data_IF_568137746701
#
_entry.id   IF_568137746701
#
_cell.length_a   1.000
_cell.length_b   1.000
_cell.length_c   1.000
_cell.angle_alpha   90.00
_cell.angle_beta   90.00
_cell.angle_gamma   90.00
#
_symmetry.space_group_name_H-M   'P 1'
#
loop_
_entity.id
_entity.type
_entity.pdbx_description
1 polymer ?
#
# COMPACT_ATOMS: atom_id res chain seq x y z
N UNK A 1 -19.17 44.36 37.85
CA UNK A 1 -18.61 44.38 36.88
C UNK A 1 -19.06 43.53 35.98
N UNK A 2 -20.12 44.81 34.96
CA UNK A 2 -20.52 44.09 33.73
C UNK A 2 -20.16 43.17 32.59
N UNK A 3 -19.88 42.23 32.59
CA UNK A 3 -20.34 41.65 31.30
C UNK A 3 -21.44 41.70 30.32
N UNK A 4 -20.84 43.08 29.56
CA UNK A 4 -21.70 43.00 28.68
C UNK A 4 -21.84 41.53 27.62
N UNK A 5 -22.84 40.99 27.39
CA UNK A 5 -23.39 39.98 26.14
C UNK A 5 -22.62 41.19 24.60
N UNK A 6 -21.88 40.37 24.15
CA UNK A 6 -21.31 41.19 22.99
C UNK A 6 -22.01 40.84 21.58
N UNK A 7 -23.15 41.70 21.44
CA UNK A 7 -24.37 41.44 20.80
C UNK A 7 -24.15 41.84 19.32
N UNK A 8 -22.87 42.27 18.86
CA UNK A 8 -22.03 42.66 17.88
C UNK A 8 -21.73 41.76 17.23
N UNK A 9 -21.22 40.18 17.95
CA UNK A 9 -20.99 39.06 17.06
C UNK A 9 -22.28 37.95 16.92
N UNK A 10 -23.28 38.25 17.67
CA UNK A 10 -23.95 37.12 17.30
C UNK A 10 -25.13 38.13 15.89
N UNK A 11 -24.98 39.29 15.59
CA UNK A 11 -25.64 40.12 15.07
C UNK A 11 -24.86 39.56 13.65
N UNK A 12 -23.32 39.31 13.72
CA UNK A 12 -22.55 39.57 12.28
C UNK A 12 -22.47 38.04 12.44
N UNK A 13 -22.67 36.67 12.85
CA UNK A 13 -23.05 35.02 12.56
C UNK A 13 -24.22 35.34 11.73
N UNK A 14 -25.12 35.69 12.08
CA UNK A 14 -26.60 35.85 11.48
C UNK A 14 -26.72 36.51 10.33
N UNK A 15 -25.82 37.54 9.96
CA UNK A 15 -25.58 38.20 8.37
C UNK A 15 -24.90 37.03 7.94
N UNK A 16 -23.93 36.41 8.30
CA UNK A 16 -23.11 35.25 7.03
C UNK A 16 -23.84 34.07 6.85
N UNK A 17 -24.64 33.53 8.11
CA UNK A 17 -25.97 32.51 7.82
C UNK A 17 -26.58 32.80 7.05
N UNK A 18 -27.27 33.68 7.15
CA UNK A 18 -28.43 34.43 5.62
C UNK A 18 -28.11 34.62 4.56
N UNK A 19 -26.64 34.81 4.20
CA UNK A 19 -26.44 35.05 3.34
C UNK A 19 -26.13 33.79 2.67
N UNK A 20 -25.66 32.95 3.29
CA UNK A 20 -25.77 31.26 2.87
C UNK A 20 -26.56 30.14 2.80
N UNK A 21 -27.91 31.60 2.91
CA UNK A 21 -29.07 30.46 3.07
C UNK A 21 -29.53 28.83 4.00
N UNK A 22 -29.00 29.11 5.38
CA UNK A 22 -28.81 28.26 6.00
C UNK A 22 -30.03 27.88 7.15
N UNK A 23 -30.97 26.76 7.19
CA UNK A 23 -31.67 26.71 8.61
C UNK A 23 -31.16 26.48 9.53
N UNK A 24 -31.48 27.03 10.72
CA UNK A 24 -31.17 26.83 12.16
C UNK A 24 -31.92 25.79 12.85
N UNK A 25 -31.10 25.00 13.20
CA UNK A 25 -32.01 23.29 13.44
C UNK A 25 -31.13 23.06 15.21
N UNK A 26 -32.63 22.72 16.16
CA UNK A 26 -32.37 22.81 17.39
C UNK A 26 -32.73 21.35 18.58
N UNK A 27 -32.17 20.31 17.66
CA UNK A 27 -32.04 19.53 18.55
C UNK A 27 -31.10 18.15 17.99
N UNK A 28 -31.26 17.23 19.28
CA UNK A 28 -29.94 16.53 19.15
C UNK A 28 -30.09 14.75 18.20
N UNK A 29 -29.40 14.48 17.32
CA UNK A 29 -29.40 14.03 16.28
C UNK A 29 -29.57 12.30 16.92
N UNK A 30 -30.70 11.48 16.33
CA UNK A 30 -30.71 10.49 16.62
C UNK A 30 -29.54 9.38 15.72
N UNK A 31 -29.80 8.26 16.02
CA UNK A 31 -28.51 7.43 15.01
C UNK A 31 -29.58 6.91 13.69
N UNK A 32 -28.96 8.10 12.32
CA UNK A 32 -29.99 7.50 11.24
C UNK A 32 -29.85 6.15 10.59
N UNK A 33 -31.01 5.64 10.65
CA UNK A 33 -31.17 4.00 9.90
C UNK A 33 -31.39 4.21 8.75
N UNK A 34 -31.80 5.05 7.79
CA UNK A 34 -32.29 5.12 6.19
C UNK A 34 -31.29 6.24 5.72
N UNK A 35 -30.98 6.22 4.95
CA UNK A 35 -30.25 7.45 3.81
C UNK A 35 -31.52 8.55 3.98
N UNK A 36 -32.53 8.76 4.32
CA UNK A 36 -33.27 9.81 4.74
C UNK A 36 -33.37 10.55 6.20
N UNK A 37 -32.88 9.87 7.10
CA UNK A 37 -32.59 9.86 8.35
C UNK A 37 -31.41 11.14 8.31
N UNK A 38 -29.98 11.65 7.48
CA UNK A 38 -29.60 12.48 7.48
C UNK A 38 -29.91 14.05 8.43
N UNK A 39 -29.64 13.73 9.33
CA UNK A 39 -30.16 15.01 10.33
C UNK A 39 -29.02 15.91 10.42
N UNK A 40 -28.14 15.87 9.31
CA UNK A 40 -26.60 17.04 9.12
C UNK A 40 -27.11 17.55 8.01
N UNK A 41 -27.31 19.32 7.92
CA UNK A 41 -26.63 20.06 7.30
C UNK A 41 -25.05 20.24 6.91
N UNK A 42 -25.08 19.53 5.27
CA UNK A 42 -23.75 19.57 4.72
C UNK A 42 -23.84 20.09 3.03
N UNK A 43 -22.39 20.76 2.70
CA UNK A 43 -22.91 21.27 1.13
C UNK A 43 -21.75 21.02 0.67
N UNK A 44 -21.44 21.00 -0.62
CA UNK A 44 -20.30 21.07 -1.43
C UNK A 44 -19.83 22.46 -1.40
N UNK A 45 -18.33 22.88 -1.02
CA UNK A 45 -17.87 23.99 -1.42
C UNK A 45 -16.08 24.29 -2.23
N UNK A 46 -15.90 25.00 -2.50
CA UNK A 46 -14.40 25.05 -2.93
C UNK A 46 -14.13 26.01 -1.76
N UNK A 47 -12.99 25.43 -0.88
CA UNK A 47 -12.00 25.96 0.19
C UNK A 47 -10.87 26.51 -0.04
N UNK A 48 -10.26 27.26 0.39
CA UNK A 48 -8.87 27.59 0.17
C UNK A 48 -8.01 26.94 1.24
N UNK A 49 -7.00 26.48 0.80
CA UNK A 49 -6.26 25.17 1.47
C UNK A 49 -5.76 25.92 2.74
N UNK A 50 -5.57 27.61 2.97
CA UNK A 50 -5.13 28.24 3.73
C UNK A 50 -6.14 28.12 4.92
N UNK A 51 -7.17 28.19 4.35
CA UNK A 51 -8.33 28.21 5.41
C UNK A 51 -8.93 26.70 6.04
N UNK A 52 -8.42 25.98 6.13
CA UNK A 52 -8.48 24.46 6.19
C UNK A 52 -7.62 23.94 7.27
N UNK A 53 -7.86 24.24 8.58
CA UNK A 53 -6.48 23.06 10.16
C UNK A 53 -7.18 21.65 9.98
N UNK A 54 -6.07 21.11 10.73
CA UNK A 54 -6.02 20.10 10.87
C UNK A 54 -5.45 19.88 12.49
N UNK A 55 -7.56 19.59 13.25
CA UNK A 55 -7.28 19.25 14.29
C UNK A 55 -6.36 17.84 15.23
N UNK A 56 -5.19 18.09 15.82
CA UNK A 56 -4.69 17.38 16.34
C UNK A 56 -5.19 16.77 17.43
N UNK A 57 -6.23 17.43 18.34
CA UNK A 57 -6.49 16.35 19.44
C UNK A 57 -7.77 15.56 19.18
N UNK A 58 -7.93 14.96 18.48
CA UNK A 58 -8.44 13.70 17.86
C UNK A 58 -7.86 12.71 16.66
N UNK A 59 -6.73 13.95 15.96
CA UNK A 59 -6.00 12.98 14.71
C UNK A 59 -4.60 13.46 15.05
N UNK A 60 -4.47 12.45 14.19
CA UNK A 60 -2.74 12.22 13.99
C UNK A 60 -2.15 13.08 13.31
N UNK A 61 -0.80 13.58 13.30
CA UNK A 61 0.26 14.41 12.56
C UNK A 61 0.02 13.61 11.00
N UNK A 62 -0.01 14.40 10.01
CA UNK A 62 -0.01 13.60 8.94
C UNK A 62 1.68 13.25 8.72
N UNK A 63 1.67 11.77 8.27
CA UNK A 63 2.73 11.29 8.07
C UNK A 63 3.84 11.77 6.76
N UNK A 64 4.73 12.12 7.01
CA UNK A 64 5.79 12.73 6.11
C UNK A 64 6.29 11.86 5.09
N UNK A 65 6.42 10.65 4.85
CA UNK A 65 6.49 9.76 3.91
C UNK A 65 5.46 9.56 2.91
N UNK A 66 4.06 9.55 3.47
CA UNK A 66 2.78 9.25 2.75
C UNK A 66 2.62 11.43 2.19
N UNK A 67 3.03 12.06 2.46
CA UNK A 67 3.05 13.41 2.15
C UNK A 67 4.06 13.56 0.90
N UNK A 68 4.90 13.08 1.11
CA UNK A 68 6.00 12.97 0.10
C UNK A 68 5.61 12.16 -0.84
N UNK A 69 5.21 11.15 -0.82
CA UNK A 69 4.38 10.28 -2.03
C UNK A 69 3.75 10.91 -2.33
N UNK A 70 2.84 11.53 -1.91
CA UNK A 70 1.64 12.66 -2.81
C UNK A 70 2.39 13.51 -3.64
N UNK A 71 3.46 14.47 -2.88
CA UNK A 71 4.10 15.55 -3.96
C UNK A 71 4.70 14.74 -4.77
N UNK A 72 5.44 13.92 -4.84
CA UNK A 72 5.96 13.07 -5.72
C UNK A 72 5.19 12.42 -6.87
N UNK A 73 3.84 12.11 -6.79
CA UNK A 73 3.09 11.47 -7.63
C UNK A 73 1.88 12.21 -7.53
N UNK A 74 2.41 13.61 -7.61
CA UNK A 74 0.82 14.73 -7.64
C UNK A 74 -0.05 14.18 -8.67
N UNK A 75 -1.55 14.40 -8.79
CA UNK A 75 -1.72 14.48 -9.46
C UNK A 75 -3.25 15.14 -8.92
N UNK A 76 -3.85 16.15 -9.72
CA UNK A 76 -5.08 17.43 -8.74
C UNK A 76 -6.00 16.14 -9.11
N UNK A 77 -6.49 15.80 -9.75
CA UNK A 77 -7.70 14.69 -10.03
C UNK A 77 -7.64 13.55 -8.55
N UNK A 78 -6.57 13.33 -8.47
CA UNK A 78 -6.44 12.30 -7.30
C UNK A 78 -6.49 13.30 -5.82
N UNK A 79 -6.46 14.52 -5.43
CA UNK A 79 -6.87 15.55 -4.33
C UNK A 79 -8.55 15.06 -3.85
N UNK A 80 -9.33 14.36 -4.91
CA UNK A 80 -10.34 14.32 -5.35
C UNK A 80 -11.14 15.58 -3.93
N UNK A 81 -12.62 15.02 -3.60
CA UNK A 81 -13.08 15.56 -2.06
C UNK A 81 -12.50 15.90 -0.91
N UNK A 82 -12.47 16.46 0.21
CA UNK A 82 -12.19 16.62 1.25
C UNK A 82 -13.55 16.71 2.11
N UNK A 83 -13.02 15.74 3.40
CA UNK A 83 -14.37 16.11 4.22
C UNK A 83 -14.11 17.16 5.41
N UNK A 84 -14.82 17.96 5.68
CA UNK A 84 -14.57 19.23 6.41
C UNK A 84 -15.49 19.06 7.55
N UNK A 85 -15.45 20.20 8.59
CA UNK A 85 -16.53 20.64 9.69
C UNK A 85 -16.32 22.44 9.67
N UNK A 86 -17.58 22.74 9.27
CA UNK A 86 -17.63 24.12 9.97
C UNK A 86 -17.87 24.34 11.06
N UNK A 87 -17.13 25.21 12.13
CA UNK A 87 -17.15 25.22 13.98
C UNK A 87 -17.81 26.60 13.54
N UNK A 88 -18.64 27.13 14.93
CA UNK A 88 -19.39 28.37 14.91
C UNK A 88 -18.37 29.59 15.20
N UNK A 89 -16.87 29.34 15.54
CA UNK A 89 -16.31 30.39 15.23
C UNK A 89 -15.25 30.64 13.81
N UNK A 90 -16.12 29.61 12.80
CA UNK A 90 -15.88 29.90 11.10
C UNK A 90 -14.52 29.21 10.85
N UNK A 91 -14.26 28.32 11.85
CA UNK A 91 -12.76 27.30 11.95
C UNK A 91 -13.33 26.45 10.57
N UNK A 92 -12.55 26.48 9.91
CA UNK A 92 -12.84 24.68 8.94
C UNK A 92 -11.98 23.63 9.08
N UNK A 93 -12.25 22.69 9.68
CA UNK A 93 -11.95 21.50 10.81
C UNK A 93 -11.59 20.60 9.61
N UNK A 94 -10.71 19.95 8.95
CA UNK A 94 -10.53 18.88 8.02
C UNK A 94 -10.60 17.67 9.05
N UNK A 95 -11.85 17.14 8.10
CA UNK A 95 -11.99 15.44 8.83
C UNK A 95 -11.36 14.27 8.11
N UNK A 96 -11.47 14.72 6.78
CA UNK A 96 -10.62 13.40 6.10
C UNK A 96 -10.04 14.11 4.49
N UNK A 97 -8.57 13.89 4.87
CA UNK A 97 -7.61 14.22 3.27
C UNK A 97 -6.67 15.64 4.43
N UNK A 98 -6.25 14.77 5.51
CA UNK A 98 -5.20 15.76 6.18
C UNK A 98 -3.90 15.53 5.41
N UNK A 99 -3.75 14.49 5.05
CA UNK A 99 -2.39 14.32 4.02
C UNK A 99 -2.63 14.97 2.91
N UNK A 100 -3.43 15.33 2.11
CA UNK A 100 -3.84 15.65 1.37
C UNK A 100 -3.60 17.11 1.17
N UNK A 101 -4.22 17.83 2.03
CA UNK A 101 -3.62 19.61 2.81
C UNK A 101 -2.21 19.59 2.72
N UNK A 102 -1.61 18.64 3.68
CA UNK A 102 -0.59 18.77 4.07
C UNK A 102 0.87 18.77 2.77
N UNK A 103 0.31 17.87 1.79
CA UNK A 103 0.93 17.59 0.54
C UNK A 103 0.63 19.34 -0.33
N UNK A 104 -0.50 19.96 0.11
CA UNK A 104 -0.59 20.97 -0.58
C UNK A 104 -0.17 22.38 -0.45
N UNK A 105 -0.09 22.38 0.89
CA UNK A 105 1.18 23.12 1.58
C UNK A 105 2.35 22.60 1.58
N UNK A 106 2.81 21.63 1.69
CA UNK A 106 4.60 21.43 1.26
C UNK A 106 4.74 21.81 -0.32
N UNK A 107 3.72 22.04 -1.33
CA UNK A 107 3.81 22.09 -2.78
C UNK A 107 3.66 23.91 -2.72
N UNK A 108 3.28 24.63 -1.88
CA UNK A 108 3.16 26.33 -1.97
C UNK A 108 1.28 26.67 -2.60
N UNK A 109 1.03 25.20 -2.70
CA UNK A 109 -0.77 25.46 -3.25
C UNK A 109 -1.57 26.29 -1.88
N UNK A 110 -1.34 27.07 -0.94
CA UNK A 110 -2.34 27.08 0.44
C UNK A 110 -3.36 28.19 -0.74
N UNK A 111 -2.98 29.21 -1.31
CA UNK A 111 -3.67 30.22 -2.32
C UNK A 111 -5.24 29.12 -2.96
N UNK A 112 -4.90 28.07 -3.42
CA UNK A 112 -5.68 27.43 -4.28
C UNK A 112 -6.98 26.60 -3.42
N UNK A 113 -7.84 26.78 -4.24
CA UNK A 113 -9.20 26.27 -4.09
C UNK A 113 -9.09 25.00 -4.01
N UNK A 114 -9.57 24.02 -3.41
CA UNK A 114 -10.37 22.88 -3.09
C UNK A 114 -11.69 22.06 -2.99
N UNK A 115 -12.28 21.20 -3.45
CA UNK A 115 -13.67 20.74 -3.11
C UNK A 115 -13.82 20.02 -2.04
N UNK A 116 -14.59 20.93 -1.28
CA UNK A 116 -14.60 20.71 0.16
C UNK A 116 -16.70 19.72 0.06
N UNK A 117 -16.70 18.61 1.26
CA UNK A 117 -17.43 18.69 1.62
C UNK A 117 -17.53 18.89 3.02
N UNK A 118 -18.53 20.08 3.01
CA UNK A 118 -18.49 20.71 4.16
C UNK A 118 -19.94 20.54 5.66
N UNK A 119 -19.49 19.98 6.42
CA UNK A 119 -20.51 19.54 7.33
C UNK A 119 -21.03 21.22 8.29
N UNK A 120 -22.12 21.29 8.84
CA UNK A 120 -22.42 22.51 10.17
C UNK A 120 -22.62 21.79 11.16
N UNK A 121 -22.29 22.39 12.23
CA UNK A 121 -22.99 22.00 13.26
C UNK A 121 -22.58 21.08 14.12
N UNK A 122 -21.41 20.46 13.70
CA UNK A 122 -20.63 18.97 14.12
C UNK A 122 -20.32 19.66 15.78
N UNK A 123 -20.28 18.72 16.84
CA UNK A 123 -19.59 18.81 17.53
C UNK A 123 -18.43 18.50 17.63
N UNK A 124 -17.09 18.83 18.82
CA UNK A 124 -15.97 17.88 18.57
C UNK A 124 -16.25 16.61 18.63
N UNK A 125 -17.01 16.14 19.13
CA UNK A 125 -16.86 14.52 19.53
C UNK A 125 -17.62 13.89 18.11
N UNK A 126 -18.49 14.69 17.59
CA UNK A 126 -19.20 14.33 16.37
C UNK A 126 -18.07 14.49 15.13
N UNK A 127 -16.95 15.16 14.80
CA UNK A 127 -16.03 15.16 13.83
C UNK A 127 -15.08 13.73 14.61
N UNK A 128 -14.80 13.89 15.91
CA UNK A 128 -13.87 12.65 16.06
C UNK A 128 -14.67 11.19 15.76
N UNK A 129 -16.09 11.05 15.92
CA UNK A 129 -16.71 9.98 15.85
C UNK A 129 -16.91 9.73 13.74
N UNK A 130 -17.17 10.68 13.24
CA UNK A 130 -16.64 10.71 12.31
C UNK A 130 -15.18 10.60 11.33
N UNK A 131 -14.65 11.22 11.80
CA UNK A 131 -13.21 10.61 11.55
C UNK A 131 -12.81 9.28 11.45
N UNK A 132 -13.18 8.73 12.79
CA UNK A 132 -13.02 7.04 13.02
C UNK A 132 -13.72 6.56 11.56
N UNK A 133 -15.35 6.86 11.68
CA UNK A 133 -15.89 6.22 10.97
C UNK A 133 -14.90 5.63 9.37
N UNK A 134 -14.66 7.48 8.99
CA UNK A 134 -14.32 7.56 7.68
C UNK A 134 -12.88 6.53 7.58
N UNK A 135 -12.15 6.41 8.73
CA UNK A 135 -10.69 5.83 8.48
C UNK A 135 -11.07 4.76 8.77
N UNK A 136 -11.45 4.02 9.51
CA UNK A 136 -11.48 2.22 10.05
C UNK A 136 -12.17 1.77 9.13
N UNK A 137 -13.02 1.46 8.13
CA UNK A 137 -13.77 1.34 7.35
C UNK A 137 -12.88 0.96 6.57
N UNK A 138 -11.49 1.68 6.05
CA UNK A 138 -11.30 1.55 4.99
C UNK A 138 -10.08 0.33 5.16
N UNK A 139 -9.97 -0.65 3.76
CA UNK A 139 -9.94 -2.05 3.37
C UNK A 139 -8.85 -1.74 2.35
N UNK A 140 -7.62 -1.94 2.27
CA UNK A 140 -6.49 -1.52 1.64
C UNK A 140 -6.67 -2.09 0.43
N UNK A 141 -6.48 -1.95 -0.95
CA UNK A 141 -6.41 -2.98 -2.04
C UNK A 141 -5.19 -3.91 -2.00
N UNK A 142 -5.52 -4.87 -2.17
CA UNK A 142 -4.34 -5.58 -2.22
C UNK A 142 -3.18 -5.75 -3.23
N UNK A 143 -1.40 -6.53 -3.06
CA UNK A 143 -0.89 -5.95 -3.96
C UNK A 143 -1.30 -6.45 -5.10
N UNK A 144 -2.23 -7.45 -5.24
CA UNK A 144 -2.27 -8.28 -6.97
C UNK A 144 -3.81 -7.47 -7.36
N UNK A 145 -4.39 -6.67 -6.40
CA UNK A 145 -5.65 -5.65 -7.03
C UNK A 145 -5.00 -4.34 -7.68
N UNK A 146 -3.68 -3.98 -6.71
CA UNK A 146 -3.13 -3.16 -7.34
C UNK A 146 -2.76 -2.96 -8.85
N UNK A 147 -1.89 -4.32 -8.88
CA UNK A 147 -1.32 -5.05 -10.25
C UNK A 147 -2.06 -4.79 -11.09
N UNK A 148 -3.08 -5.42 -10.96
CA UNK A 148 -4.20 -5.56 -12.15
C UNK A 148 -4.48 -4.19 -12.32
N UNK A 149 -4.85 -3.22 -11.74
CA UNK A 149 -5.14 -1.67 -11.70
C UNK A 149 -3.98 -1.34 -12.49
N UNK A 150 -2.67 -1.65 -12.38
CA UNK A 150 -1.47 -1.24 -12.98
C UNK A 150 -1.29 -1.90 -14.65
N UNK A 151 -1.74 -3.09 -14.67
CA UNK A 151 -1.73 -3.61 -16.16
C UNK A 151 -2.79 -2.56 -16.87
N UNK A 152 -4.11 -2.74 -16.81
CA UNK A 152 -5.02 -1.86 -17.52
C UNK A 152 -4.52 -0.44 -17.39
N UNK A 153 -4.27 -0.17 -16.35
CA UNK A 153 -3.46 1.78 -16.55
C UNK A 153 -2.20 1.12 -17.40
N UNK A 154 -1.51 0.59 -18.38
CA UNK A 154 -0.67 0.08 -19.04
C UNK A 154 0.88 0.83 -18.45
N UNK A 155 1.05 0.79 -17.32
CA UNK A 155 2.69 0.73 -16.41
C UNK A 155 3.39 -0.59 -17.30
N UNK A 156 4.04 -0.09 -18.22
CA UNK A 156 5.30 -0.93 -18.69
C UNK A 156 5.74 -2.35 -17.95
N UNK A 157 6.37 -2.11 -16.48
CA UNK A 157 6.78 -3.22 -15.99
C UNK A 157 5.49 -3.99 -15.81
N UNK A 158 4.43 -3.74 -15.02
CA UNK A 158 3.44 -4.60 -14.80
C UNK A 158 2.92 -5.44 -15.75
N UNK A 159 2.93 -4.84 -17.64
CA UNK A 159 2.56 -5.25 -18.47
C UNK A 159 3.46 -6.32 -18.41
N UNK A 160 5.08 -6.17 -18.78
CA UNK A 160 6.08 -6.91 -18.94
C UNK A 160 5.64 -8.17 -18.00
N UNK A 161 5.65 -8.10 -16.76
CA UNK A 161 5.75 -8.82 -15.55
C UNK A 161 4.35 -9.78 -16.08
N UNK A 162 3.05 -9.03 -16.70
CA UNK A 162 1.87 -10.25 -17.00
C UNK A 162 2.66 -11.03 -18.01
N UNK A 163 2.99 -10.68 -18.95
CA UNK A 163 3.55 -10.99 -20.20
C UNK A 163 4.52 -12.50 -19.65
N UNK A 164 5.40 -12.13 -18.71
CA UNK A 164 6.19 -13.05 -18.45
C UNK A 164 5.65 -14.31 -17.97
N UNK A 165 4.76 -13.87 -16.90
CA UNK A 165 3.61 -15.16 -16.28
C UNK A 165 3.06 -15.74 -17.24
N UNK A 166 2.47 -14.78 -18.00
CA UNK A 166 1.28 -15.74 -19.09
C UNK A 166 2.31 -16.79 -19.97
N UNK A 167 3.76 -16.28 -20.79
CA UNK A 167 4.25 -17.16 -20.99
C UNK A 167 4.98 -18.12 -19.98
N UNK A 168 5.62 -18.23 -18.46
CA UNK A 168 5.47 -19.54 -17.87
C UNK A 168 3.80 -20.33 -17.93
N UNK A 169 2.99 -20.12 -18.02
CA UNK A 169 1.90 -20.43 -18.13
C UNK A 169 1.08 -20.26 -16.44
N UNK A 170 1.39 -19.21 -15.81
CA UNK A 170 1.22 -18.63 -14.35
C UNK A 170 0.10 -17.47 -14.48
N UNK A 171 -1.09 -18.02 -13.43
CA UNK A 171 -2.20 -16.73 -13.47
C UNK A 171 -1.96 -16.09 -12.00
N UNK A 172 -2.17 -14.76 -11.58
CA UNK A 172 -2.00 -14.22 -10.30
C UNK A 172 -3.48 -14.36 -9.86
N UNK A 173 -3.02 -14.70 -8.67
CA UNK A 173 -4.23 -15.40 -7.60
C UNK A 173 -3.97 -14.56 -6.25
N UNK A 174 -5.11 -14.67 -5.26
CA UNK A 174 -5.34 -13.58 -4.33
C UNK A 174 -5.16 -15.10 -3.05
N UNK A 175 -5.27 -16.37 -3.45
CA UNK A 175 -4.72 -17.28 -2.78
C UNK A 175 -4.59 -18.43 -2.74
N UNK A 176 -4.57 -19.28 -2.04
CA UNK A 176 -3.28 -20.89 -2.79
C UNK A 176 -4.09 -21.48 -3.89
N UNK A 177 -3.49 -21.67 -4.99
CA UNK A 177 -3.78 -22.16 -6.39
C UNK A 177 -2.75 -22.74 -7.11
N UNK A 178 -3.02 -23.64 -7.77
CA UNK A 178 -2.20 -24.47 -8.47
C UNK A 178 -2.25 -23.28 -10.10
N UNK A 179 -1.11 -23.53 -10.67
CA UNK A 179 -0.99 -22.55 -12.12
C UNK A 179 -1.15 -21.23 -11.70
N UNK A 180 -0.67 -20.73 -10.25
CA UNK A 180 -0.79 -19.74 -10.25
C UNK A 180 0.32 -18.48 -8.98
N UNK A 181 0.66 -17.17 -8.85
CA UNK A 181 1.19 -16.42 -7.86
C UNK A 181 0.55 -15.82 -6.96
N UNK A 182 0.61 -15.82 -6.24
CA UNK A 182 0.12 -15.03 -5.27
C UNK A 182 1.40 -13.82 -4.51
N UNK A 183 3.02 -14.30 -4.44
CA UNK A 183 3.97 -13.26 -4.39
C UNK A 183 4.32 -11.92 -5.42
N UNK A 184 3.15 -11.49 -5.72
CA UNK A 184 3.01 -10.08 -6.50
C UNK A 184 4.47 -8.89 -6.57
N UNK A 185 4.27 -8.39 -4.85
CA UNK A 185 5.23 -7.91 -4.31
C UNK A 185 6.68 -8.44 -4.64
N UNK A 186 7.06 -9.76 -4.39
CA UNK A 186 8.24 -10.19 -4.71
C UNK A 186 8.72 -10.34 -6.17
N UNK A 187 7.54 -10.87 -6.84
CA UNK A 187 7.89 -10.64 -8.66
C UNK A 187 8.24 -9.62 -9.16
N UNK A 188 7.20 -8.17 -8.33
CA UNK A 188 7.82 -6.45 -9.15
C UNK A 188 9.29 -6.45 -8.43
N UNK A 189 9.67 -7.15 -7.22
CA UNK A 189 11.32 -6.52 -6.83
C UNK A 189 12.16 -7.20 -7.68
N UNK A 190 11.95 -8.67 -7.82
CA UNK A 190 12.87 -9.01 -8.37
C UNK A 190 12.99 -8.22 -10.04
N UNK A 191 11.67 -8.12 -10.76
CA UNK A 191 11.82 -7.58 -12.13
C UNK A 191 12.65 -6.41 -11.99
N UNK A 192 12.15 -5.62 -11.23
CA UNK A 192 12.80 -4.35 -11.03
C UNK A 192 14.08 -3.93 -10.55
N UNK A 193 14.46 -5.46 -10.03
CA UNK A 193 16.53 -5.23 -9.48
C UNK A 193 16.97 -6.01 -10.23
N UNK A 194 16.76 -7.31 -10.53
CA UNK A 194 17.30 -7.90 -11.51
C UNK A 194 16.81 -8.35 -12.73
N UNK A 195 15.67 -7.76 -13.33
CA UNK A 195 15.12 -7.85 -14.66
C UNK A 195 14.78 -9.07 -15.08
N UNK A 196 14.39 -8.94 -16.02
CA UNK A 196 13.39 -9.83 -16.94
C UNK A 196 13.92 -11.52 -17.06
N UNK A 197 14.92 -11.41 -17.28
CA UNK A 197 15.80 -12.54 -17.25
C UNK A 197 16.24 -13.40 -16.45
N UNK A 198 15.76 -12.81 -15.05
CA UNK A 198 16.42 -13.46 -13.44
C UNK A 198 15.04 -13.81 -13.37
N UNK A 199 13.72 -13.06 -13.45
CA UNK A 199 12.81 -13.24 -13.46
C UNK A 199 11.76 -14.47 -14.13
N UNK A 200 12.46 -15.01 -14.98
CA UNK A 200 11.83 -15.75 -16.21
C UNK A 200 12.55 -16.89 -15.35
N UNK A 201 13.85 -16.97 -15.26
CA UNK A 201 14.56 -18.14 -14.80
C UNK A 201 14.30 -18.66 -13.41
N UNK A 202 14.47 -17.76 -12.76
CA UNK A 202 13.54 -18.22 -11.26
C UNK A 202 12.14 -18.96 -11.09
N UNK A 203 11.26 -18.40 -12.30
CA UNK A 203 10.12 -18.95 -12.48
C UNK A 203 10.22 -20.60 -13.33
N UNK A 204 11.18 -20.20 -13.97
CA UNK A 204 11.43 -21.86 -14.99
C UNK A 204 12.14 -23.19 -13.66
N UNK A 205 12.94 -22.76 -13.15
CA UNK A 205 13.23 -23.31 -12.09
C UNK A 205 12.60 -24.00 -11.16
N UNK A 206 11.84 -22.98 -10.73
CA UNK A 206 10.63 -23.60 -9.52
C UNK A 206 9.61 -24.07 -10.47
N UNK A 207 8.95 -23.95 -11.27
CA UNK A 207 8.29 -24.75 -11.99
C UNK A 207 8.84 -25.83 -12.43
N UNK A 208 10.20 -26.29 -12.56
CA UNK A 208 10.65 -27.18 -13.34
C UNK A 208 10.77 -28.46 -12.06
N UNK A 209 10.89 -27.96 -10.70
CA UNK A 209 11.75 -28.84 -9.81
C UNK A 209 10.03 -29.04 -9.17
N UNK A 210 9.32 -28.30 -8.76
CA UNK A 210 8.48 -28.22 -8.16
C UNK A 210 7.21 -28.13 -8.53
N UNK A 211 6.59 -28.04 -9.96
CA UNK A 211 5.83 -27.88 -10.62
C UNK A 211 5.32 -26.30 -10.31
N UNK A 212 3.69 -26.56 -10.73
CA UNK A 212 3.18 -25.28 -10.34
C UNK A 212 2.16 -25.49 -9.05
N UNK A 213 2.69 -26.09 -8.46
CA UNK A 213 2.10 -26.41 -7.05
C UNK A 213 1.63 -24.86 -6.18
N UNK A 214 0.53 -25.11 -6.06
CA UNK A 214 0.10 -23.34 -4.93
C UNK A 214 1.04 -23.06 -3.47
N UNK A 215 1.91 -23.90 -3.73
CA UNK A 215 2.97 -23.06 -2.71
C UNK A 215 4.51 -23.19 -3.41
N UNK A 216 4.59 -23.18 -4.69
CA UNK A 216 5.90 -23.41 -5.70
C UNK A 216 6.87 -21.63 -5.65
N UNK A 217 5.90 -20.97 -5.77
CA UNK A 217 6.16 -19.80 -5.78
C UNK A 217 5.80 -18.89 -5.18
N UNK A 218 6.51 -19.54 -3.40
CA UNK A 218 6.54 -18.50 -2.17
C UNK A 218 7.21 -17.42 -2.37
N UNK A 219 7.24 -16.37 -1.38
CA UNK A 219 7.98 -15.06 -1.91
C UNK A 219 9.93 -15.81 -1.15
N UNK A 220 9.91 -16.51 -0.14
CA UNK A 220 11.04 -17.17 -0.04
C UNK A 220 11.84 -17.92 -0.82
N UNK A 221 11.17 -18.91 -1.75
CA UNK A 221 11.35 -19.68 -2.62
C UNK A 221 11.92 -18.66 -4.00
N UNK A 222 10.97 -17.73 -4.06
CA UNK A 222 11.28 -16.72 -5.63
C UNK A 222 12.96 -15.86 -5.12
N UNK A 223 12.58 -15.46 -3.80
CA UNK A 223 13.55 -14.62 -3.18
C UNK A 223 15.37 -15.38 -3.41
N UNK A 224 15.06 -16.95 -3.02
CA UNK A 224 16.40 -17.73 -3.03
C UNK A 224 17.30 -18.13 -4.32
N UNK A 225 15.93 -18.36 -4.97
CA UNK A 225 16.39 -18.70 -6.66
C UNK A 225 16.83 -17.31 -7.22
N UNK A 226 16.28 -16.58 -6.75
CA UNK A 226 16.51 -15.00 -7.48
C UNK A 226 18.03 -14.67 -7.38
N UNK A 227 17.95 -14.40 -5.95
CA UNK A 227 19.86 -14.19 -5.66
C UNK A 227 20.49 -14.63 -5.84
N UNK A 228 20.31 -16.17 -6.01
CA UNK A 228 21.16 -17.28 -7.21
C UNK A 228 21.80 -16.50 -7.94
N UNK A 229 21.27 -16.91 -8.95
CA UNK A 229 20.99 -16.10 -10.46
C UNK A 229 21.20 -15.12 -10.38
N UNK A 230 21.12 -13.95 -9.78
CA UNK A 230 21.48 -12.43 -9.79
C UNK A 230 23.14 -12.13 -9.34
N UNK A 231 23.54 -13.50 -8.64
CA UNK A 231 25.18 -12.82 -7.91
C UNK A 231 26.06 -13.51 -9.03
N UNK A 232 25.72 -15.03 -9.19
CA UNK A 232 26.87 -15.77 -10.09
C UNK A 232 26.53 -14.82 -11.96
N UNK A 233 25.23 -14.85 -12.67
CA UNK A 233 24.96 -14.65 -13.74
C UNK A 233 24.77 -16.36 -14.23
N UNK A 234 24.42 -15.69 -15.60
CA UNK A 234 23.68 -17.20 -16.79
C UNK A 234 25.08 -17.92 -16.67
N UNK A 235 26.19 -17.33 -16.76
CA UNK A 235 27.06 -17.89 -17.66
C UNK A 235 27.63 -19.60 -16.50
N UNK A 236 28.01 -18.75 -15.26
CA UNK A 236 28.41 -19.56 -14.14
C UNK A 236 27.38 -20.97 -13.56
N UNK A 237 25.60 -20.52 -13.83
CA UNK A 237 24.92 -20.94 -13.79
C UNK A 237 24.98 -22.51 -14.61
N UNK A 238 24.25 -24.10 -14.07
CA UNK A 238 24.38 -25.30 -14.83
C UNK A 238 22.86 -25.10 -14.11
N UNK A 239 21.48 -24.93 -15.25
CA UNK A 239 20.45 -24.94 -15.14
C UNK A 239 19.98 -26.40 -14.40
N UNK A 240 20.08 -27.33 -15.53
CA UNK A 240 19.60 -28.80 -15.30
C UNK A 240 19.67 -28.84 -13.58
N UNK A 241 21.50 -28.64 -13.77
CA UNK A 241 21.55 -29.18 -12.37
C UNK A 241 20.92 -28.27 -11.26
N UNK A 242 20.92 -27.40 -11.08
CA UNK A 242 20.02 -26.09 -9.94
C UNK A 242 18.84 -26.61 -10.17
N UNK A 243 17.98 -27.47 -11.08
CA UNK A 243 16.42 -27.58 -11.40
C UNK A 243 17.10 -29.05 -10.20
N UNK A 244 17.78 -29.94 -11.02
CA UNK A 244 17.92 -31.49 -10.25
C UNK A 244 17.98 -31.32 -8.52
N UNK A 245 18.60 -29.98 -8.20
CA UNK A 245 19.36 -29.62 -6.66
C UNK A 245 17.70 -29.48 -6.12
N UNK A 246 16.81 -28.43 -6.71
CA UNK A 246 15.56 -28.00 -6.05
C UNK A 246 14.84 -29.10 -5.92
N UNK A 247 14.86 -30.13 -6.71
CA UNK A 247 13.42 -31.13 -6.88
C UNK A 247 14.14 -32.32 -5.62
N UNK A 248 15.02 -32.58 -5.23
CA UNK A 248 15.72 -33.15 -3.94
C UNK A 248 14.77 -32.75 -2.52
N UNK A 249 14.83 -31.45 -2.50
CA UNK A 249 13.46 -31.20 -1.90
C UNK A 249 12.21 -31.80 -1.67
N UNK A 250 11.61 -32.21 -2.87
CA UNK A 250 10.02 -32.45 -2.69
C UNK A 250 9.18 -31.45 -3.30
N UNK A 251 9.33 -29.95 -2.06
CA UNK A 251 8.58 -28.72 -2.34
C UNK A 251 9.10 -27.84 -1.87
N UNK A 252 8.88 -26.57 -2.12
CA UNK A 252 9.36 -25.06 -1.71
C UNK A 252 9.15 -25.12 -0.02
N UNK A 253 7.65 -25.65 0.28
CA UNK A 253 7.61 -25.46 1.92
C UNK A 253 9.08 -26.47 2.56
N UNK A 254 9.31 -27.62 2.16
CA UNK A 254 9.97 -28.82 2.88
C UNK A 254 11.45 -27.97 2.83
N UNK A 255 11.54 -27.34 1.59
CA UNK A 255 13.41 -26.46 1.34
C UNK A 255 12.62 -25.54 2.05
N UNK A 256 11.80 -24.73 3.02
CA UNK A 256 12.18 -23.59 3.49
C UNK A 256 12.16 -24.03 5.10
N UNK A 257 11.10 -25.28 5.53
CA UNK A 257 11.01 -25.74 6.42
C UNK A 257 13.02 -26.60 7.10
N UNK A 258 13.70 -26.81 5.79
CA UNK A 258 15.80 -27.11 6.00
C UNK A 258 15.84 -25.81 5.88
N UNK A 259 15.60 -24.77 5.23
CA UNK A 259 16.03 -23.28 5.41
C UNK A 259 16.37 -23.13 7.23
N UNK A 260 14.77 -22.86 7.42
CA UNK A 260 14.90 -22.07 9.01
C UNK A 260 15.76 -22.73 9.79
N UNK A 261 16.13 -24.51 9.52
CA UNK A 261 16.79 -25.18 10.55
C UNK A 261 18.20 -24.72 10.30
N UNK A 262 18.78 -24.58 9.17
CA UNK A 262 20.34 -24.59 8.57
C UNK A 262 20.46 -23.21 8.60
N UNK A 263 19.14 -21.74 8.80
CA UNK A 263 19.71 -20.24 9.34
C UNK A 263 19.71 -19.98 10.73
N UNK A 264 18.85 -20.99 11.27
CA UNK A 264 19.09 -20.88 12.89
C UNK A 264 20.25 -21.38 13.29
N UNK A 265 20.91 -22.79 12.92
CA UNK A 265 22.13 -23.62 13.34
C UNK A 265 23.08 -22.24 12.94
N UNK A 266 22.98 -21.76 11.82
CA UNK A 266 24.35 -20.70 11.18
C UNK A 266 24.23 -19.64 12.44
N UNK A 267 23.51 -18.92 12.64
CA UNK A 267 23.17 -17.86 13.19
C UNK A 267 22.75 -16.82 12.20
N UNK A 268 22.63 -17.18 10.78
CA UNK A 268 21.29 -16.09 9.91
C UNK A 268 19.81 -15.65 10.63
N UNK A 269 19.69 -14.66 10.28
CA UNK A 269 18.69 -14.00 10.70
C UNK A 269 17.54 -14.09 9.89
N UNK A 270 17.94 -14.29 8.59
CA UNK A 270 17.11 -14.38 7.26
C UNK A 270 17.04 -16.19 6.95
N UNK A 271 16.25 -16.66 6.73
CA UNK A 271 15.76 -17.55 6.52
C UNK A 271 16.42 -18.15 4.88
N UNK A 272 15.88 -16.80 4.11
CA UNK A 272 16.15 -17.18 2.67
C UNK A 272 17.75 -17.42 2.46
N UNK A 273 18.49 -17.11 3.42
CA UNK A 273 20.07 -17.14 3.48
C UNK A 273 20.17 -18.76 3.73
N UNK A 274 19.47 -19.16 4.46
CA UNK A 274 19.54 -20.68 5.11
C UNK A 274 19.09 -21.83 3.79
N UNK A 275 17.50 -21.39 2.99
CA UNK A 275 17.54 -22.01 2.08
C UNK A 275 18.32 -22.04 0.74
N UNK A 276 19.45 -20.94 0.20
CA UNK A 276 20.15 -20.70 -0.43
C UNK A 276 21.26 -21.43 0.02
N UNK A 277 21.83 -21.69 1.08
CA UNK A 277 23.03 -22.67 1.90
C UNK A 277 22.70 -24.07 1.59
N UNK A 278 21.28 -24.45 1.75
CA UNK A 278 20.55 -25.73 1.58
C UNK A 278 20.69 -26.28 0.13
N UNK A 279 20.60 -24.99 -0.95
CA UNK A 279 20.39 -25.66 -1.93
C UNK A 279 22.09 -25.60 -2.69
N UNK A 280 22.97 -24.47 -2.16
CA UNK A 280 24.62 -24.82 -2.94
C UNK A 280 24.76 -25.67 -2.14
N UNK A 281 24.80 -26.45 -1.15
CA UNK A 281 25.25 -27.67 -0.95
C UNK A 281 24.78 -29.35 -1.74
N UNK A 282 23.57 -28.86 -1.90
CA UNK A 282 22.80 -30.20 -3.39
C UNK A 282 23.39 -29.67 -4.30
N UNK A 283 23.42 -28.36 -5.06
CA UNK A 283 23.90 -28.24 -5.87
C UNK A 283 25.69 -28.34 -6.18
N UNK A 284 26.28 -28.37 -5.26
CA UNK A 284 27.91 -28.62 -5.15
C UNK A 284 28.14 -30.25 -4.81
N UNK A 285 27.16 -30.70 -4.29
CA UNK A 285 27.22 -32.42 -4.40
C UNK A 285 28.31 -32.93 -5.59
N UNK A 286 29.34 -33.20 -5.43
CA UNK A 286 30.17 -34.43 -6.36
C UNK A 286 30.75 -33.34 -7.11
N UNK A 287 30.76 -31.89 -7.25
CA UNK A 287 31.27 -31.23 -7.90
C UNK A 287 32.55 -30.80 -7.56
N UNK A 288 34.05 -31.30 -8.66
CA UNK A 288 35.66 -30.71 -7.92
C UNK A 288 35.86 -29.15 -8.70
N UNK A 289 34.92 -28.61 -9.51
CA UNK A 289 35.17 -27.76 -9.88
C UNK A 289 33.98 -27.02 -10.30
N UNK A 290 34.23 -25.80 -10.78
CA UNK A 290 32.40 -24.34 -11.02
C UNK A 290 31.44 -24.62 -9.89
N UNK A 291 32.27 -24.78 -8.46
CA UNK A 291 31.55 -24.60 -7.24
C UNK A 291 30.89 -23.23 -7.28
N UNK A 292 29.60 -23.26 -6.29
CA UNK A 292 28.79 -21.48 -5.84
C UNK A 292 29.15 -21.46 -4.43
N UNK A 293 29.94 -20.39 -3.60
CA UNK A 293 30.14 -20.10 -2.51
C UNK A 293 29.24 -19.30 -2.39
N UNK A 294 28.37 -19.54 -1.09
CA UNK A 294 27.66 -19.15 -0.45
C UNK A 294 27.74 -17.65 -0.04
N UNK A 295 29.35 -17.25 0.24
CA UNK A 295 30.34 -16.26 0.69
C UNK A 295 29.92 -14.74 0.00
N UNK A 296 29.77 -15.83 -1.77
CA UNK A 296 29.30 -14.61 -2.57
C UNK A 296 28.09 -13.73 -2.72
N UNK A 297 26.96 -14.29 -1.73
CA UNK A 297 25.44 -14.05 -1.79
C UNK A 297 25.08 -13.52 -0.12
N UNK A 298 25.90 -14.21 0.90
CA UNK A 298 25.64 -13.17 2.47
C UNK A 298 26.53 -12.07 2.35
#
# INVERSE_FOLDING_TARGET
MDSKLNFDVEIMTSEVMKSLNIPIATKKPKKAKTIDDISQSKLISNVRVSDLVIDLSYQRKPNSTKVAKIVNNFDPDAIGVLVCSMREDGTIAVIDGGHRVAALNAMNLETTNVRCLVFFDLTLEKEAEMFTILNDNRTKPKTQDIFKSKVVAGDKDAVQIKKILDVCGLSISTGPANNSIRAMGTVSTIFKREGDFNLVHTINCLSAAFDKHSTSFSDSALIAVSKIIATYGNDKIDYPRLISSLATFGSANLWRNKGAIVSKTMGYKDVNIGMIVCLLNEYNKRLKSKRLDVKEIV
#
